data_IF_678188912197
#
_entry.id   IF_678188912197
#
_cell.length_a   1.000
_cell.length_b   1.000
_cell.length_c   1.000
_cell.angle_alpha   90.00
_cell.angle_beta   90.00
_cell.angle_gamma   90.00
#
_symmetry.space_group_name_H-M   'P 1'
#
loop_
_entity.id
_entity.type
_entity.pdbx_description
1 polymer ?
#
# COMPACT_ATOMS: atom_id res chain seq x y z
N UNK A 1 22.40 -61.60 -49.03
CA UNK A 1 22.71 -60.39 -48.01
C UNK A 1 22.73 -60.65 -46.76
N UNK A 2 23.74 -60.78 -46.20
CA UNK A 2 23.56 -60.76 -44.84
C UNK A 2 24.34 -59.60 -43.80
N UNK A 3 23.46 -58.65 -43.53
CA UNK A 3 24.06 -57.71 -41.99
C UNK A 3 24.04 -58.63 -40.91
N UNK A 4 25.24 -58.31 -40.70
CA UNK A 4 26.00 -58.66 -39.29
C UNK A 4 25.90 -57.17 -38.29
N UNK A 5 25.05 -57.60 -37.50
CA UNK A 5 25.30 -56.25 -36.21
C UNK A 5 25.77 -56.41 -34.89
N UNK A 6 26.90 -55.95 -34.98
CA UNK A 6 28.04 -56.29 -33.98
C UNK A 6 27.70 -54.94 -32.56
N UNK A 7 27.06 -55.57 -31.79
CA UNK A 7 26.87 -55.56 -30.32
C UNK A 7 27.90 -54.99 -29.98
N UNK A 8 28.19 -53.56 -29.13
CA UNK A 8 29.13 -52.98 -28.38
C UNK A 8 28.56 -52.82 -26.97
N UNK A 9 29.58 -53.72 -26.37
CA UNK A 9 29.42 -54.49 -24.87
C UNK A 9 29.81 -53.08 -24.11
N UNK A 10 28.65 -52.71 -23.56
CA UNK A 10 29.17 -51.03 -22.24
C UNK A 10 29.06 -51.96 -20.93
N UNK A 11 30.77 -51.52 -20.58
CA UNK A 11 30.95 -51.98 -18.71
C UNK A 11 30.33 -50.73 -18.47
N UNK A 12 29.49 -50.81 -17.21
CA UNK A 12 28.94 -50.58 -16.62
C UNK A 12 29.96 -50.46 -15.52
N UNK A 13 30.27 -48.98 -14.97
CA UNK A 13 31.16 -48.80 -14.02
C UNK A 13 30.61 -48.46 -12.97
N UNK A 14 30.80 -49.31 -11.41
CA UNK A 14 30.01 -48.94 -10.48
C UNK A 14 30.33 -47.49 -9.88
N UNK A 15 29.65 -46.83 -9.47
CA UNK A 15 30.05 -45.48 -8.74
C UNK A 15 29.36 -45.41 -7.61
N UNK A 16 29.98 -45.47 -6.36
CA UNK A 16 29.03 -45.11 -4.93
C UNK A 16 28.47 -44.04 -4.78
N UNK A 17 27.20 -44.45 -4.04
CA UNK A 17 25.72 -43.63 -3.86
C UNK A 17 26.52 -42.76 -2.61
N UNK A 18 26.60 -41.59 -3.16
CA UNK A 18 27.06 -40.56 -1.72
C UNK A 18 25.99 -39.84 -1.65
N UNK A 19 25.20 -40.25 -0.39
CA UNK A 19 23.72 -39.74 0.45
C UNK A 19 24.07 -38.73 1.06
N UNK A 20 23.63 -37.29 0.14
CA UNK A 20 23.93 -36.58 0.74
C UNK A 20 22.88 -35.59 1.11
N UNK A 21 22.78 -35.28 2.71
CA UNK A 21 21.10 -34.99 3.05
C UNK A 21 20.70 -33.44 2.45
N UNK A 22 19.96 -33.82 2.04
CA UNK A 22 19.18 -32.45 1.28
C UNK A 22 18.19 -31.67 2.97
N UNK A 23 18.75 -31.15 3.49
CA UNK A 23 18.20 -29.62 4.48
C UNK A 23 17.59 -29.21 3.53
N UNK A 24 16.25 -29.27 3.51
CA UNK A 24 15.46 -27.70 2.69
C UNK A 24 15.80 -26.49 3.74
N UNK A 25 16.00 -25.64 2.62
CA UNK A 25 15.87 -24.37 3.33
C UNK A 25 14.79 -23.98 2.81
N UNK A 26 14.27 -23.93 3.86
CA UNK A 26 11.87 -22.98 3.73
C UNK A 26 13.08 -21.84 3.81
N UNK A 27 12.64 -21.30 2.54
CA UNK A 27 13.05 -19.75 2.26
C UNK A 27 11.69 -19.34 2.40
N UNK A 28 11.47 -18.85 3.26
CA UNK A 28 10.51 -17.08 4.01
C UNK A 28 11.13 -16.48 2.76
N UNK A 29 10.03 -15.69 2.02
CA UNK A 29 10.55 -14.65 1.24
C UNK A 29 10.29 -13.15 1.92
N UNK A 30 11.66 -12.76 2.72
CA UNK A 30 11.50 -11.78 3.99
C UNK A 30 10.93 -11.00 2.45
N UNK A 31 9.86 -10.39 3.20
CA UNK A 31 9.33 -8.96 2.64
C UNK A 31 10.78 -7.40 3.02
N UNK A 32 11.53 -7.40 1.71
CA UNK A 32 12.47 -6.14 2.39
C UNK A 32 11.96 -5.28 2.41
N UNK A 33 11.65 -4.93 3.66
CA UNK A 33 11.22 -3.81 4.87
C UNK A 33 12.47 -2.79 4.30
N UNK A 34 12.10 -1.90 3.45
CA UNK A 34 12.94 -0.95 3.05
C UNK A 34 13.01 -0.03 4.69
N UNK A 35 13.83 -0.39 5.86
CA UNK A 35 14.21 -0.10 6.70
C UNK A 35 15.38 1.16 6.74
N UNK A 36 15.15 2.45 6.71
CA UNK A 36 15.75 3.37 7.25
C UNK A 36 15.41 4.76 6.24
N UNK A 37 14.58 4.97 5.34
CA UNK A 37 14.55 6.21 4.49
C UNK A 37 13.00 6.82 5.21
N UNK A 38 13.80 8.16 5.75
CA UNK A 38 12.82 9.22 6.42
C UNK A 38 11.62 9.15 5.48
N UNK A 39 10.03 9.29 6.19
CA UNK A 39 8.91 9.66 5.88
C UNK A 39 8.90 10.74 5.09
N UNK A 40 8.21 10.81 4.27
CA UNK A 40 8.25 12.46 3.04
C UNK A 40 6.80 12.79 4.11
N UNK A 41 6.90 14.09 3.93
CA UNK A 41 6.03 14.79 4.70
C UNK A 41 4.52 15.12 3.77
N UNK A 42 3.86 15.30 4.51
CA UNK A 42 2.39 15.73 3.69
C UNK A 42 2.53 16.90 2.93
N UNK A 43 2.02 17.45 1.54
CA UNK A 43 2.46 18.55 0.99
C UNK A 43 3.85 18.08 -0.40
N UNK A 44 4.41 16.93 0.47
CA UNK A 44 5.88 16.93 -0.64
C UNK A 44 4.96 16.25 -2.45
N UNK A 45 6.00 16.23 -3.05
CA UNK A 45 5.77 15.50 -3.59
C UNK A 45 6.33 14.19 -4.14
N UNK A 46 5.65 13.08 -4.09
CA UNK A 46 6.59 11.74 -3.99
C UNK A 46 7.10 10.93 -5.06
N UNK A 47 8.07 10.78 -5.45
CA UNK A 47 7.91 9.70 -6.80
C UNK A 47 7.88 8.59 -6.36
N UNK A 48 7.38 7.66 -7.00
CA UNK A 48 7.41 6.64 -6.68
C UNK A 48 7.06 5.80 -7.95
N UNK A 49 8.42 4.91 -8.42
CA UNK A 49 7.86 4.08 -10.15
C UNK A 49 7.43 4.84 -10.95
N UNK A 50 6.03 4.91 -11.72
CA UNK A 50 5.15 5.73 -13.09
C UNK A 50 4.29 6.87 -12.00
N UNK A 51 4.23 6.55 -10.65
CA UNK A 51 3.37 7.54 -9.82
C UNK A 51 4.30 9.11 -9.14
N UNK A 52 3.63 9.86 -9.08
CA UNK A 52 3.96 10.78 -8.24
C UNK A 52 2.86 11.59 -7.36
N UNK A 53 2.92 10.83 -6.03
CA UNK A 53 2.10 11.06 -5.22
C UNK A 53 2.02 12.50 -4.46
N UNK A 54 0.96 12.87 -3.86
CA UNK A 54 1.08 14.22 -3.37
C UNK A 54 -0.38 14.22 -2.05
N UNK A 55 -0.09 14.49 -0.57
CA UNK A 55 -1.30 14.09 0.19
C UNK A 55 -1.34 15.91 0.21
N UNK A 56 -2.59 16.38 -0.64
CA UNK A 56 -3.10 17.99 -0.54
C UNK A 56 -3.72 18.00 1.08
N UNK A 57 -4.12 17.58 1.41
CA UNK A 57 -5.20 17.43 3.11
C UNK A 57 -5.74 16.21 3.59
N UNK A 58 -5.85 16.35 4.96
CA UNK A 58 -6.19 15.30 5.90
C UNK A 58 -7.38 15.41 6.89
N UNK A 59 -8.03 15.31 7.11
CA UNK A 59 -9.04 15.57 8.37
C UNK A 59 -9.65 14.63 9.08
N UNK A 60 -10.06 14.86 10.18
CA UNK A 60 -11.22 13.80 10.55
C UNK A 60 -12.45 13.95 10.48
N UNK A 61 -13.28 13.05 10.58
CA UNK A 61 -15.18 13.76 10.09
C UNK A 61 -15.72 12.33 11.13
N UNK A 62 -16.60 12.75 11.51
CA UNK A 62 -17.46 11.90 12.48
C UNK A 62 -18.56 11.15 11.70
N UNK A 63 -18.82 11.66 10.50
CA UNK A 63 -20.09 10.71 9.37
C UNK A 63 -19.88 11.71 8.02
N UNK A 64 -20.31 11.22 7.29
CA UNK A 64 -19.84 11.34 6.11
C UNK A 64 -21.38 11.16 5.12
N UNK A 65 -21.42 12.20 4.26
CA UNK A 65 -23.00 11.98 3.61
C UNK A 65 -22.71 11.05 2.08
N UNK A 66 -23.64 9.68 2.19
CA UNK A 66 -23.38 8.91 0.65
C UNK A 66 -24.65 9.30 -0.19
N UNK A 67 -25.36 8.84 -1.13
CA UNK A 67 -26.52 8.34 -2.01
C UNK A 67 -27.81 7.99 -0.94
N UNK A 68 -27.66 6.93 0.27
CA UNK A 68 -28.30 6.01 0.60
C UNK A 68 -28.72 7.16 1.92
N UNK A 69 -27.75 8.49 2.70
CA UNK A 69 -28.19 9.04 3.63
C UNK A 69 -26.44 8.83 4.12
N UNK A 70 -26.23 8.79 5.88
CA UNK A 70 -25.35 9.34 6.38
C UNK A 70 -24.82 8.02 6.65
N UNK A 71 -23.28 7.86 6.48
CA UNK A 71 -22.11 6.74 7.01
C UNK A 71 -21.71 7.65 8.31
N UNK A 72 -21.67 6.41 9.01
CA UNK A 72 -21.01 6.46 10.00
C UNK A 72 -20.00 5.02 9.97
N UNK A 73 -18.75 6.02 10.90
CA UNK A 73 -17.89 5.23 11.32
C UNK A 73 -17.82 4.27 12.22
N UNK A 74 -17.17 2.72 12.40
CA UNK A 74 -17.21 2.04 13.41
C UNK A 74 -16.06 3.09 14.66
N UNK A 75 -14.78 3.90 14.60
CA UNK A 75 -14.37 4.10 15.01
C UNK A 75 -14.43 6.46 14.37
N UNK A 76 -13.46 6.64 13.44
CA UNK A 76 -13.61 7.30 12.47
C UNK A 76 -13.20 7.71 11.89
N UNK A 77 -13.70 8.64 10.60
CA UNK A 77 -13.26 8.56 9.76
C UNK A 77 -11.80 9.62 9.49
N UNK A 78 -10.76 9.03 9.30
CA UNK A 78 -9.61 9.50 8.09
C UNK A 78 -10.04 9.82 7.18
N UNK A 79 -9.88 11.47 6.07
CA UNK A 79 -10.25 11.47 5.10
C UNK A 79 -8.43 12.63 4.18
N UNK A 80 -8.57 11.83 3.46
CA UNK A 80 -7.24 12.11 2.59
C UNK A 80 -7.29 12.86 1.49
N UNK A 81 -7.17 14.35 1.18
CA UNK A 81 -7.08 14.31 -0.57
C UNK A 81 -5.78 14.35 -1.16
N UNK A 82 -6.28 13.32 -1.48
CA UNK A 82 -4.44 13.05 -2.93
C UNK A 82 -4.42 13.19 -4.16
N UNK A 83 -3.41 13.59 -4.54
CA UNK A 83 -3.34 14.05 -6.00
C UNK A 83 -2.55 12.98 -6.54
N UNK A 84 -2.71 12.13 -7.64
CA UNK A 84 -1.57 10.76 -8.10
C UNK A 84 -1.92 11.18 -9.53
N UNK A 85 -0.24 11.52 -9.92
CA UNK A 85 0.12 11.97 -11.21
C UNK A 85 0.77 10.52 -11.99
N UNK A 86 0.55 9.82 -12.89
CA UNK A 86 1.04 8.55 -13.70
C UNK A 86 2.17 9.56 -14.92
N UNK A 87 3.51 9.36 -14.53
CA UNK A 87 4.75 10.20 -15.39
C UNK A 87 5.18 8.63 -16.41
N UNK A 88 4.42 7.78 -16.19
CA UNK A 88 4.73 6.41 -17.22
C UNK A 88 4.54 6.85 -18.31
N UNK A 89 4.98 5.69 -19.01
CA UNK A 89 4.86 5.56 -20.98
C UNK A 89 3.23 4.81 -21.21
N UNK A 90 3.00 4.33 -20.21
CA UNK A 90 1.02 3.68 -20.22
C UNK A 90 0.30 4.07 -19.37
N UNK A 91 -1.07 3.66 -19.54
CA UNK A 91 -1.87 4.10 -18.72
C UNK A 91 -1.27 3.44 -17.41
N UNK A 92 -2.11 3.61 -16.10
CA UNK A 92 -1.94 2.72 -15.04
C UNK A 92 -2.63 2.62 -13.93
N UNK A 93 -3.40 1.60 -13.44
CA UNK A 93 -4.12 1.77 -12.21
C UNK A 93 -3.56 1.51 -11.23
N UNK A 94 -4.41 2.62 -9.97
CA UNK A 94 -3.82 2.71 -8.62
C UNK A 94 -4.52 1.55 -7.99
N UNK A 95 -3.71 0.91 -7.01
CA UNK A 95 -4.48 -0.12 -6.30
C UNK A 95 -4.92 0.88 -5.15
N UNK A 96 -5.51 -0.08 -4.29
CA UNK A 96 -5.63 0.66 -3.04
C UNK A 96 -4.91 1.02 -2.02
N UNK A 97 -4.89 1.93 -1.21
CA UNK A 97 -3.74 2.75 -0.52
C UNK A 97 -3.86 1.83 0.80
N UNK A 98 -2.92 2.02 1.57
CA UNK A 98 -3.16 1.76 3.18
C UNK A 98 -2.72 2.82 3.90
N UNK A 99 -2.81 2.97 5.08
CA UNK A 99 -2.19 3.60 6.46
C UNK A 99 -1.77 2.46 7.50
N UNK A 100 -0.86 2.78 7.57
CA UNK A 100 -0.09 2.38 9.23
C UNK A 100 0.47 3.27 10.38
N UNK A 101 -0.02 2.75 11.79
CA UNK A 101 -0.25 3.36 12.75
C UNK A 101 1.61 3.49 13.19
N UNK A 102 1.51 3.52 14.34
CA UNK A 102 2.98 3.94 15.32
C UNK A 102 3.85 2.79 15.53
N UNK A 103 2.44 1.35 15.62
CA UNK A 103 2.68 0.21 15.74
C UNK A 103 3.03 -1.10 14.42
N UNK A 104 3.04 -0.56 13.30
CA UNK A 104 3.31 -0.85 12.35
C UNK A 104 1.82 -1.80 12.34
N UNK A 105 0.41 -1.38 12.59
CA UNK A 105 -0.65 -1.82 12.10
C UNK A 105 -1.05 -1.37 10.56
N UNK A 106 -1.27 -2.05 9.84
CA UNK A 106 -1.90 -1.67 8.55
C UNK A 106 -3.49 -1.40 8.77
N UNK A 107 -4.13 -0.33 8.03
CA UNK A 107 -5.49 -0.46 7.72
C UNK A 107 -5.38 -0.23 6.20
N UNK A 108 -6.73 -0.73 5.57
CA UNK A 108 -7.09 -0.59 4.25
C UNK A 108 -8.09 0.58 4.25
N UNK A 109 -8.14 1.06 2.98
CA UNK A 109 -9.46 2.00 2.54
C UNK A 109 -10.21 1.48 2.72
N UNK A 110 -11.49 2.28 3.64
CA UNK A 110 -12.69 2.20 3.51
C UNK A 110 -13.66 2.19 2.05
N UNK A 111 -14.26 1.55 1.06
CA UNK A 111 -14.78 1.67 0.41
C UNK A 111 -16.45 1.47 -0.11
N UNK A 112 -17.52 1.80 1.05
CA UNK A 112 -18.42 1.74 1.31
C UNK A 112 -19.34 3.18 1.27
N UNK A 113 -18.61 3.75 -0.12
CA UNK A 113 -18.65 5.44 0.18
C UNK A 113 -19.41 5.64 -1.29
N UNK A 114 -20.87 5.12 -1.84
CA UNK A 114 -21.72 5.42 -2.77
C UNK A 114 -22.31 6.66 -2.82
N UNK A 115 -22.10 7.05 -3.59
CA UNK A 115 -22.71 8.62 -3.64
C UNK A 115 -21.66 10.00 -2.69
N UNK A 116 -20.89 9.58 -1.71
CA UNK A 116 -19.75 10.77 -1.48
C UNK A 116 -18.84 11.42 -2.26
N UNK A 117 -19.07 13.01 -2.27
CA UNK A 117 -18.54 13.29 -2.96
C UNK A 117 -17.02 13.80 -2.76
N UNK A 118 -16.27 13.49 -4.16
CA UNK A 118 -15.06 13.80 -4.28
C UNK A 118 -14.46 12.34 -4.06
N UNK A 119 -14.96 11.23 -3.59
CA UNK A 119 -14.17 9.82 -3.65
C UNK A 119 -13.63 9.28 -4.47
N UNK A 120 -12.24 9.25 -4.87
CA UNK A 120 -11.80 8.54 -6.14
C UNK A 120 -12.27 7.26 -6.79
N UNK A 121 -13.39 7.03 -5.76
CA UNK A 121 -14.16 5.22 -6.69
C UNK A 121 -12.85 4.21 -6.15
N UNK A 122 -13.29 3.00 -6.40
CA UNK A 122 -12.68 1.81 -6.74
C UNK A 122 -11.73 1.68 -8.20
N UNK A 123 -12.06 2.19 -9.13
CA UNK A 123 -11.14 1.80 -10.35
C UNK A 123 -10.55 3.59 -10.54
N UNK A 124 -9.41 3.57 -10.49
CA UNK A 124 -8.55 4.65 -10.95
C UNK A 124 -7.87 4.48 -11.76
N UNK A 125 -7.99 4.45 -12.97
CA UNK A 125 -6.88 4.19 -14.03
C UNK A 125 -6.34 5.79 -14.67
N UNK A 126 -5.00 6.10 -14.39
CA UNK A 126 -4.56 7.01 -14.95
C UNK A 126 -4.27 7.15 -15.76
N UNK A 127 -4.46 8.14 -16.94
CA UNK A 127 -4.12 8.11 -17.95
C UNK A 127 -2.49 8.74 -18.43
N UNK A 128 -2.26 8.73 -19.43
CA UNK A 128 -0.11 8.62 -19.36
C UNK A 128 -0.26 10.44 -19.42
N UNK A 129 0.55 11.06 -18.59
CA UNK A 129 0.80 12.03 -17.86
C UNK A 129 -0.31 13.03 -17.55
N UNK A 130 -1.46 11.61 -17.04
CA UNK A 130 -2.53 12.35 -16.86
C UNK A 130 -2.10 12.60 -15.18
N UNK A 131 -3.10 13.37 -14.48
CA UNK A 131 -3.36 13.22 -12.62
C UNK A 131 -4.49 13.16 -12.38
N UNK A 132 -5.17 12.45 -11.46
CA UNK A 132 -6.06 11.92 -10.84
C UNK A 132 -6.26 12.83 -9.26
N UNK A 133 -7.29 13.42 -9.11
CA UNK A 133 -7.16 13.76 -7.59
C UNK A 133 -8.85 13.68 -7.28
N UNK A 134 -8.56 13.48 -5.63
CA UNK A 134 -9.78 13.32 -5.05
C UNK A 134 -9.47 12.53 -3.55
N UNK A 135 -10.51 12.12 -3.30
CA UNK A 135 -10.65 12.36 -1.21
C UNK A 135 -10.70 9.93 -1.50
N UNK A 136 -9.54 9.88 -0.16
CA UNK A 136 -9.54 8.53 0.41
C UNK A 136 -10.00 8.70 1.52
N UNK A 137 -10.59 7.06 1.96
CA UNK A 137 -10.97 7.28 3.44
C UNK A 137 -10.61 6.00 4.17
N UNK A 138 -10.54 6.31 5.58
CA UNK A 138 -9.83 5.12 5.93
C UNK A 138 -10.80 5.14 7.48
N UNK A 139 -11.33 4.15 7.96
CA UNK A 139 -12.53 3.87 9.61
C UNK A 139 -11.16 3.76 10.61
N UNK A 140 -10.81 4.18 11.61
CA UNK A 140 -9.83 3.98 12.02
C UNK A 140 -9.93 4.84 13.36
N UNK A 141 -9.35 4.37 14.67
CA UNK A 141 -9.30 4.82 15.93
C UNK A 141 -8.17 6.12 15.15
N UNK A 142 -8.67 7.33 16.55
CA UNK A 142 -7.46 8.45 16.41
C UNK A 142 -6.13 8.08 16.89
N UNK A 143 -5.48 8.47 16.24
CA UNK A 143 -3.81 8.48 16.26
C UNK A 143 -2.99 9.11 15.18
N UNK A 144 -1.77 8.91 15.07
CA UNK A 144 -0.55 9.13 14.49
C UNK A 144 -0.53 7.90 13.41
N UNK A 145 -1.00 8.49 11.68
CA UNK A 145 -0.72 7.64 10.73
C UNK A 145 0.20 7.74 9.26
N UNK A 146 1.34 7.20 9.15
CA UNK A 146 1.26 7.25 8.10
C UNK A 146 1.23 6.75 6.58
N UNK A 147 0.43 7.13 5.54
CA UNK A 147 0.19 6.44 3.89
C UNK A 147 1.21 6.12 3.34
N UNK A 148 0.90 4.76 3.21
CA UNK A 148 2.02 3.71 2.52
C UNK A 148 1.30 3.81 0.75
N UNK A 149 2.37 4.11 0.52
CA UNK A 149 1.67 4.57 -1.12
C UNK A 149 3.26 3.36 -1.91
N UNK A 150 2.42 2.93 -2.99
CA UNK A 150 3.39 1.82 -4.15
C UNK A 150 3.39 2.14 -5.38
N UNK A 151 4.25 1.64 -6.23
CA UNK A 151 4.72 1.64 -7.18
C UNK A 151 3.42 1.25 -8.53
N UNK A 152 2.81 0.33 -7.91
CA UNK A 152 1.52 -0.37 -8.88
C UNK A 152 2.02 -1.52 -9.57
N UNK A 153 3.77 -1.85 -9.20
CA UNK A 153 3.94 -3.22 -9.31
C UNK A 153 3.10 -4.34 -9.21
N UNK A 154 3.61 -5.54 -9.63
CA UNK A 154 2.86 -6.80 -9.73
C UNK A 154 2.81 -7.31 -7.89
N UNK A 155 1.85 -7.76 -7.34
CA UNK A 155 1.53 -7.95 -5.59
C UNK A 155 2.93 -8.87 -5.30
N UNK A 156 3.54 -8.06 -4.05
CA UNK A 156 4.89 -8.76 -3.67
C UNK A 156 6.16 -7.96 -4.02
N UNK A 157 6.12 -7.81 -5.22
CA UNK A 157 7.17 -6.58 -6.00
C UNK A 157 7.26 -5.61 -5.86
N UNK A 158 6.12 -4.98 -5.10
CA UNK A 158 5.58 -3.49 -5.37
C UNK A 158 7.04 -2.94 -4.32
N UNK A 159 7.44 -1.63 -5.01
CA UNK A 159 8.01 -0.69 -4.34
C UNK A 159 7.52 0.53 -3.41
N UNK A 160 7.42 0.53 -1.84
CA UNK A 160 6.32 1.02 -1.10
C UNK A 160 7.43 2.34 -0.67
N UNK A 161 6.64 3.30 -0.28
CA UNK A 161 6.87 4.79 0.39
C UNK A 161 5.87 4.85 1.37
N UNK A 162 6.44 5.85 2.38
CA UNK A 162 5.47 6.05 3.87
C UNK A 162 5.18 7.61 3.86
N UNK A 163 4.19 8.16 3.74
CA UNK A 163 4.18 9.61 3.62
C UNK A 163 3.27 9.91 4.85
N UNK A 164 4.03 10.75 5.94
CA UNK A 164 3.65 11.30 7.47
C UNK A 164 2.84 11.65 7.16
N UNK A 165 1.51 11.72 8.26
CA UNK A 165 0.23 12.58 8.15
C UNK A 165 0.66 13.14 9.37
N UNK A 166 0.62 14.39 9.80
CA UNK A 166 0.66 15.22 10.87
C UNK A 166 -0.31 15.60 11.71
N UNK A 167 -1.84 14.62 11.45
CA UNK A 167 -2.39 14.71 11.99
C UNK A 167 -3.07 14.05 13.79
N UNK A 168 -1.99 14.25 14.34
CA UNK A 168 -2.44 14.38 15.69
C UNK A 168 -3.80 14.91 16.80
N UNK A 169 -4.75 14.65 16.52
CA UNK A 169 -5.96 15.06 17.85
C UNK A 169 -5.15 14.47 19.33
N UNK A 170 -4.52 16.03 19.80
CA UNK A 170 -4.24 16.16 20.79
C UNK A 170 -6.11 16.40 21.76
N UNK A 171 -6.20 15.33 22.12
CA UNK A 171 -7.71 15.68 22.99
C UNK A 171 -7.46 17.56 23.21
N UNK A 172 -8.57 18.16 22.68
CA UNK A 172 -8.29 19.57 23.60
C UNK A 172 -8.50 19.47 24.83
N UNK A 173 -7.67 20.29 25.32
CA UNK A 173 -7.47 20.33 26.62
C UNK A 173 -8.76 21.03 27.32
N UNK A 174 -9.68 20.51 27.96
CA UNK A 174 -10.92 20.73 28.45
C UNK A 174 -10.66 21.85 28.73
N UNK A 175 -11.21 23.08 28.09
CA UNK A 175 -11.06 24.81 28.48
C UNK A 175 -11.66 24.29 30.33
N UNK A 176 -10.50 24.47 31.00
CA UNK A 176 -10.89 24.75 32.36
C UNK A 176 -11.40 25.65 32.57
N UNK A 177 -13.07 25.74 33.59
CA UNK A 177 -13.70 26.56 33.68
C UNK A 177 -12.84 28.09 34.47
N UNK A 178 -13.18 28.92 33.75
CA UNK A 178 -12.72 30.28 34.65
C UNK A 178 -13.34 30.51 35.69
N UNK A 179 -12.60 30.15 37.21
CA UNK A 179 -13.21 30.43 38.49
C UNK A 179 -12.99 31.74 38.30
N UNK A 180 -14.32 32.72 38.42
CA UNK A 180 -13.98 34.20 38.52
C UNK A 180 -13.86 34.25 40.35
N UNK A 181 -13.17 34.84 40.49
CA UNK A 181 -12.93 35.81 41.93
C UNK A 181 -13.78 36.97 41.93
#
# INVERSE_FOLDING_TARGET
MHYKTKQKMIRYSFFPLLIGSLLGISGCGEVKKESGAKPWVMGERVPLGPFTYTVLEAEWKQELNGSKGKILPKDRFLVLKLAVTNGGGERKSLSYLQIRDDKDKEFTEFTELEGVPGWMGILRDIAVAGTEQGLIFFDVPLGHYRLVVNDGGAPGEERTSLIDLPLSMRPSEEEKPIVGR
#
